data_IF_994726343727
#
_entry.id   IF_994726343727
#
_cell.length_a   1.000
_cell.length_b   1.000
_cell.length_c   1.000
_cell.angle_alpha   90.00
_cell.angle_beta   90.00
_cell.angle_gamma   90.00
#
_symmetry.space_group_name_H-M   'P 1'
#
loop_
_entity.id
_entity.type
_entity.pdbx_description
1 polymer ?
#
# COMPACT_ATOMS: atom_id res chain seq x y z
N UNK A 1 11.01 6.14 18.87
CA UNK A 1 12.60 6.74 18.62
C UNK A 1 12.73 6.27 17.27
N UNK A 2 13.70 7.51 16.48
CA UNK A 2 14.15 7.23 15.36
C UNK A 2 15.55 7.84 14.88
N UNK A 3 16.89 6.81 14.66
CA UNK A 3 17.87 7.30 14.56
C UNK A 3 18.41 6.32 13.23
N UNK A 4 18.82 7.13 12.52
CA UNK A 4 19.31 6.99 11.00
C UNK A 4 21.05 7.26 11.37
N UNK A 5 22.07 6.84 10.99
CA UNK A 5 23.55 7.07 11.18
C UNK A 5 24.47 7.07 10.03
N UNK A 6 23.68 6.76 8.91
CA UNK A 6 24.05 7.38 7.37
C UNK A 6 22.66 7.89 6.96
N UNK A 7 23.60 8.64 6.03
CA UNK A 7 22.62 9.43 4.87
C UNK A 7 21.44 8.50 4.18
N UNK A 8 21.78 7.55 3.85
CA UNK A 8 20.60 6.59 3.22
C UNK A 8 21.05 5.20 3.91
N UNK A 9 19.99 4.04 4.00
CA UNK A 9 19.93 2.73 4.08
C UNK A 9 18.92 2.22 3.22
N UNK A 10 19.53 0.85 2.53
CA UNK A 10 18.74 0.06 1.48
C UNK A 10 18.99 -1.46 1.68
N UNK A 11 17.70 -2.01 1.87
CA UNK A 11 17.77 -3.43 2.37
C UNK A 11 16.22 -3.94 1.54
N UNK A 12 16.82 -4.84 1.11
CA UNK A 12 14.89 -6.14 0.79
C UNK A 12 14.67 -7.07 1.78
N UNK A 13 13.80 -7.26 1.78
CA UNK A 13 13.35 -8.09 3.20
C UNK A 13 11.72 -8.79 2.51
N UNK A 14 11.89 -9.89 2.56
CA UNK A 14 10.37 -10.49 2.53
C UNK A 14 8.98 -9.82 3.27
N UNK A 15 8.51 -9.40 2.66
CA UNK A 15 7.33 -7.95 2.44
C UNK A 15 6.34 -9.00 3.74
N UNK A 16 5.87 -10.84 3.05
CA UNK A 16 5.08 -11.25 3.99
C UNK A 16 5.49 -11.94 5.25
N UNK A 17 7.05 -12.38 5.66
CA UNK A 17 7.57 -12.58 6.44
C UNK A 17 7.20 -11.27 7.32
N UNK A 18 7.43 -9.98 7.14
CA UNK A 18 7.52 -8.80 7.97
C UNK A 18 5.89 -8.89 8.29
N UNK A 19 4.99 -8.66 7.22
CA UNK A 19 3.53 -8.95 7.82
C UNK A 19 3.22 -9.78 8.81
N UNK A 20 3.77 -11.38 8.79
CA UNK A 20 3.86 -12.09 9.47
C UNK A 20 4.07 -11.60 10.95
N UNK A 21 5.16 -11.06 11.18
CA UNK A 21 5.54 -10.54 12.53
C UNK A 21 5.29 -9.95 12.92
N UNK A 22 4.69 -8.62 12.53
CA UNK A 22 3.92 -7.50 12.79
C UNK A 22 2.37 -7.65 12.75
N UNK A 23 1.98 -8.89 12.72
CA UNK A 23 0.84 -9.74 13.05
C UNK A 23 0.87 -10.42 14.15
N UNK A 24 1.68 -10.51 14.95
CA UNK A 24 2.16 -12.14 15.55
C UNK A 24 1.28 -12.08 16.78
N UNK A 25 0.68 -10.84 17.49
CA UNK A 25 -0.44 -10.81 17.98
C UNK A 25 -1.71 -10.97 17.76
N UNK A 26 -1.69 -10.79 16.73
CA UNK A 26 -3.52 -10.60 15.79
C UNK A 26 -3.91 -9.43 15.64
N UNK A 27 -4.41 -9.61 14.12
CA UNK A 27 -4.77 -8.21 13.98
C UNK A 27 -6.11 -7.44 14.33
N UNK A 28 -6.60 -7.93 15.86
CA UNK A 28 -7.49 -7.28 16.96
C UNK A 28 -7.07 -7.77 18.39
N UNK A 29 -6.19 -6.05 18.57
CA UNK A 29 -6.03 -5.85 19.70
C UNK A 29 -7.16 -5.75 20.39
N UNK A 30 -7.74 -6.24 22.02
CA UNK A 30 -9.01 -5.96 22.54
C UNK A 30 -8.95 -3.82 22.86
N UNK A 31 -10.02 -3.67 23.15
CA UNK A 31 -10.19 -1.99 23.54
C UNK A 31 -8.40 -1.51 24.76
N UNK A 32 -8.01 -1.02 23.68
CA UNK A 32 -7.06 -0.51 25.06
C UNK A 32 -5.67 -0.83 24.88
N UNK A 33 -5.68 -2.57 24.14
CA UNK A 33 -4.19 -2.95 24.14
C UNK A 33 -3.78 -2.57 22.44
N UNK A 34 -2.41 -1.97 22.78
CA UNK A 34 -1.17 -1.58 21.95
C UNK A 34 -0.02 -2.49 21.80
N UNK A 35 0.00 -2.90 20.98
CA UNK A 35 1.64 -3.52 20.47
C UNK A 35 2.38 -2.22 20.17
N UNK A 36 3.79 -2.30 20.88
CA UNK A 36 4.86 -1.57 20.72
C UNK A 36 6.10 -2.14 19.89
N UNK A 37 6.58 -1.42 18.89
CA UNK A 37 7.65 -2.07 18.14
C UNK A 37 9.00 -0.96 18.28
N UNK A 38 9.72 -1.90 17.91
CA UNK A 38 11.53 -1.42 17.70
C UNK A 38 11.93 -1.96 16.62
N UNK A 39 12.45 -1.41 15.76
CA UNK A 39 13.13 -2.31 14.38
C UNK A 39 13.99 -1.73 14.77
N UNK A 40 15.68 -2.41 14.78
CA UNK A 40 17.15 -2.44 14.55
C UNK A 40 17.31 -3.17 13.08
N UNK A 41 18.50 -2.41 12.87
CA UNK A 41 19.15 -2.77 11.39
C UNK A 41 20.63 -2.22 11.91
N UNK A 42 21.17 -3.50 11.74
CA UNK A 42 22.70 -2.72 12.23
C UNK A 42 23.81 -2.90 10.84
N UNK A 43 22.97 -2.35 9.62
CA UNK A 43 23.98 -2.21 8.35
C UNK A 43 24.22 -3.23 7.39
N UNK A 44 24.41 -3.16 6.45
CA UNK A 44 24.87 -3.92 5.07
C UNK A 44 25.36 -5.62 5.85
N UNK A 45 24.60 -6.89 5.61
CA UNK A 45 25.06 -7.82 5.39
C UNK A 45 24.16 -8.58 6.97
N UNK A 46 23.40 -7.88 7.97
CA UNK A 46 22.78 -8.15 9.19
C UNK A 46 21.45 -7.92 9.12
N UNK A 47 20.99 -8.92 9.86
CA UNK A 47 19.40 -9.15 9.45
C UNK A 47 18.69 -7.58 10.09
N UNK A 48 17.35 -7.33 9.70
CA UNK A 48 16.43 -6.59 10.28
C UNK A 48 15.79 -7.77 11.51
N UNK A 49 16.20 -6.88 12.67
CA UNK A 49 15.77 -7.52 14.32
C UNK A 49 14.02 -6.35 14.32
N UNK A 50 13.58 -7.28 14.66
CA UNK A 50 12.14 -6.60 14.88
C UNK A 50 11.63 -7.06 16.49
N UNK A 51 11.66 -6.52 17.32
CA UNK A 51 10.76 -6.61 19.19
C UNK A 51 9.73 -5.75 18.98
N UNK A 52 9.11 -6.52 19.17
CA UNK A 52 7.21 -6.19 19.55
C UNK A 52 6.68 -6.30 21.11
N UNK A 53 6.39 -5.66 21.81
CA UNK A 53 6.03 -5.83 22.72
C UNK A 53 4.32 -5.28 22.92
N UNK A 54 3.37 -6.78 23.86
CA UNK A 54 1.83 -6.50 23.94
C UNK A 54 1.86 -7.25 25.46
N UNK A 55 1.10 -6.15 26.26
CA UNK A 55 1.10 -6.50 28.04
C UNK A 55 1.83 -6.76 28.53
N UNK A 56 3.35 -6.80 28.16
CA UNK A 56 4.72 -7.57 28.44
C UNK A 56 5.13 -8.91 28.36
N UNK A 57 4.43 -8.96 27.30
CA UNK A 57 5.01 -10.11 26.42
C UNK A 57 5.67 -9.79 25.29
N UNK A 58 6.90 -10.26 25.00
CA UNK A 58 8.03 -9.61 24.18
C UNK A 58 8.19 -11.06 23.08
N UNK A 59 8.16 -10.52 22.09
CA UNK A 59 8.93 -11.27 20.64
C UNK A 59 9.82 -10.63 20.05
N UNK A 60 10.94 -11.28 19.52
CA UNK A 60 12.07 -10.89 18.93
C UNK A 60 12.03 -11.87 17.59
N UNK A 61 12.10 -11.01 16.63
CA UNK A 61 11.92 -11.64 14.88
C UNK A 61 13.33 -10.78 14.60
N UNK A 62 14.04 -11.71 13.64
CA UNK A 62 14.58 -11.52 12.43
C UNK A 62 14.60 -12.16 11.50
N UNK A 63 14.26 -11.14 10.28
CA UNK A 63 14.21 -10.97 9.19
C UNK A 63 15.40 -10.85 8.40
N UNK A 64 15.64 -11.80 7.90
CA UNK A 64 17.12 -11.89 6.54
C UNK A 64 16.96 -10.81 5.43
N UNK A 65 17.72 -10.13 5.53
CA UNK A 65 18.08 -8.99 4.31
C UNK A 65 18.94 -9.41 3.25
N UNK A 66 18.65 -8.92 2.01
CA UNK A 66 19.24 -9.50 1.00
C UNK A 66 19.28 -7.53 0.04
N UNK A 67 20.35 -8.31 -1.15
CA UNK A 67 20.53 -7.02 -1.70
C UNK A 67 19.38 -6.40 -2.26
N UNK A 68 19.30 -4.87 -2.41
CA UNK A 68 18.32 -4.47 -2.95
C UNK A 68 18.42 -4.63 -4.68
N UNK A 69 17.17 -5.07 -5.20
CA UNK A 69 17.62 -4.39 -6.52
C UNK A 69 16.94 -2.90 -7.21
N UNK A 70 18.19 -2.85 -8.16
CA UNK A 70 17.44 -1.40 -8.42
C UNK A 70 16.29 -0.38 -8.90
N UNK A 71 15.89 0.27 -8.00
CA UNK A 71 14.64 1.15 -8.31
C UNK A 71 13.75 1.35 -9.47
N UNK A 72 12.71 1.10 -9.94
CA UNK A 72 12.15 1.44 -11.20
C UNK A 72 11.78 3.11 -11.19
N UNK A 73 12.70 3.76 -11.35
CA UNK A 73 12.16 5.23 -11.71
C UNK A 73 11.23 5.45 -12.65
N UNK A 74 10.02 5.90 -12.03
CA UNK A 74 8.85 6.91 -12.63
C UNK A 74 8.94 8.32 -12.00
N UNK A 75 9.74 9.12 -13.28
CA UNK A 75 9.26 10.46 -13.19
C UNK A 75 7.89 11.12 -12.96
N UNK A 76 7.40 11.18 -12.09
CA UNK A 76 6.18 11.68 -12.12
C UNK A 76 6.43 13.89 -11.55
N UNK A 77 6.31 14.08 -12.63
CA UNK A 77 6.75 15.47 -12.57
C UNK A 77 5.19 15.94 -12.78
N UNK A 78 5.11 17.25 -11.73
CA UNK A 78 3.84 17.93 -11.87
C UNK A 78 3.25 18.91 -13.54
N UNK A 79 4.78 18.84 -14.04
CA UNK A 79 4.95 19.51 -15.04
C UNK A 79 4.02 19.28 -16.25
N UNK A 80 3.44 17.77 -16.28
CA UNK A 80 2.97 16.75 -17.08
C UNK A 80 1.72 16.50 -16.93
N UNK A 81 1.17 16.91 -15.58
CA UNK A 81 -0.07 16.23 -15.63
C UNK A 81 -1.32 17.15 -16.17
N UNK A 82 -1.92 16.29 -16.93
CA UNK A 82 -3.25 16.41 -17.37
C UNK A 82 -4.64 16.60 -17.05
N UNK A 83 -4.59 15.52 -16.26
CA UNK A 83 -5.59 15.60 -15.41
C UNK A 83 -5.71 14.91 -14.17
N UNK A 84 -6.07 15.37 -12.88
CA UNK A 84 -6.01 15.39 -11.60
C UNK A 84 -6.59 15.12 -10.73
N UNK A 85 -7.27 14.11 -10.29
CA UNK A 85 -8.69 13.77 -9.41
C UNK A 85 -8.32 13.23 -7.74
N UNK A 86 -9.16 13.97 -6.96
CA UNK A 86 -8.67 13.55 -5.68
C UNK A 86 -9.97 12.97 -5.30
N UNK A 87 -9.87 12.05 -4.57
CA UNK A 87 -11.52 11.45 -4.35
C UNK A 87 -11.41 10.85 -2.93
N UNK A 88 -12.48 9.91 -2.10
CA UNK A 88 -12.62 9.66 -0.85
C UNK A 88 -11.71 7.84 -1.19
N UNK A 89 -11.10 7.31 -0.43
CA UNK A 89 -10.51 5.75 -0.97
C UNK A 89 -11.96 4.89 -0.70
N UNK A 90 -12.84 5.13 -0.13
CA UNK A 90 -14.56 4.48 -0.06
C UNK A 90 -15.11 4.23 -1.31
N UNK A 91 -15.12 5.46 -2.43
CA UNK A 91 -15.24 5.43 -3.52
C UNK A 91 -14.68 4.63 -4.29
N UNK A 92 -13.52 4.64 -3.77
CA UNK A 92 -12.72 3.66 -5.28
C UNK A 92 -12.56 2.25 -4.70
N UNK A 93 -12.65 1.67 -3.29
CA UNK A 93 -12.97 0.24 -3.24
C UNK A 93 -14.25 0.01 -3.52
N UNK A 94 -15.51 0.61 -3.43
CA UNK A 94 -16.41 0.42 -3.80
C UNK A 94 -16.37 -0.23 -5.74
N UNK A 95 -15.83 0.56 -6.26
CA UNK A 95 -15.62 0.62 -8.03
C UNK A 95 -14.67 -0.73 -7.80
N UNK A 96 -13.53 -1.02 -7.06
CA UNK A 96 -12.59 -1.53 -7.57
C UNK A 96 -13.07 -3.05 -7.11
N UNK A 97 -14.07 -3.11 -6.28
CA UNK A 97 -14.50 -4.25 -6.15
C UNK A 97 -15.90 -4.76 -6.69
N UNK A 98 -16.62 -4.04 -7.63
CA UNK A 98 -17.12 -4.40 -9.05
C UNK A 98 -16.59 -4.67 -10.33
N UNK A 99 -15.26 -4.20 -10.47
CA UNK A 99 -14.41 -4.94 -11.37
C UNK A 99 -14.16 -5.98 -12.38
N UNK A 100 -14.69 -6.65 -13.50
CA UNK A 100 -14.65 -7.57 -14.50
C UNK A 100 -13.12 -7.65 -14.61
N UNK A 101 -12.80 -9.00 -13.77
CA UNK A 101 -11.62 -9.87 -13.47
C UNK A 101 -11.36 -10.28 -14.57
N UNK A 102 -12.02 -10.46 -15.50
CA UNK A 102 -11.76 -11.26 -17.29
C UNK A 102 -10.99 -10.34 -17.76
N UNK A 103 -11.34 -8.89 -18.10
CA UNK A 103 -10.79 -8.12 -18.92
C UNK A 103 -9.27 -7.99 -18.58
N UNK A 104 -8.72 -7.85 -19.31
CA UNK A 104 -6.98 -7.62 -20.25
C UNK A 104 -6.61 -6.42 -19.11
N UNK A 105 -7.68 -5.41 -19.37
CA UNK A 105 -7.20 -3.69 -19.41
C UNK A 105 -8.24 -3.50 -18.32
N UNK A 106 -8.07 -2.25 -18.01
CA UNK A 106 -8.92 -1.10 -17.07
C UNK A 106 -8.44 0.10 -18.10
N UNK A 107 -9.43 0.82 -18.45
CA UNK A 107 -9.83 2.00 -19.05
C UNK A 107 -9.70 3.10 -18.01
N UNK A 108 -8.96 3.76 -17.91
CA UNK A 108 -9.49 5.48 -17.21
C UNK A 108 -9.82 6.37 -17.74
N UNK A 109 -11.05 6.43 -17.84
CA UNK A 109 -11.53 8.16 -18.68
C UNK A 109 -11.73 9.28 -18.14
N UNK A 110 -10.84 10.83 -17.95
CA UNK A 110 -11.16 12.08 -17.20
C UNK A 110 -11.22 13.11 -18.47
N UNK A 111 -12.61 13.51 -18.10
CA UNK A 111 -12.62 14.54 -19.11
C UNK A 111 -13.45 16.35 -18.41
N UNK A 112 -13.19 17.02 -18.70
CA UNK A 112 -14.25 18.47 -18.20
C UNK A 112 -15.75 18.02 -18.89
N UNK A 113 -16.14 17.09 -19.27
CA UNK A 113 -17.19 17.45 -19.52
C UNK A 113 -17.61 15.75 -19.07
N UNK A 114 -19.24 15.48 -18.44
CA UNK A 114 -19.82 14.45 -18.08
C UNK A 114 -19.20 13.46 -19.25
N UNK A 115 -18.83 12.10 -18.80
CA UNK A 115 -19.37 11.68 -16.85
C UNK A 115 -17.86 12.20 -16.49
N UNK A 116 -17.23 12.69 -16.68
CA UNK A 116 -16.34 13.18 -15.92
C UNK A 116 -15.04 12.31 -15.24
N UNK A 117 -15.19 11.31 -14.92
CA UNK A 117 -14.39 10.16 -14.37
C UNK A 117 -15.15 9.16 -14.45
N UNK A 118 -14.69 7.78 -15.03
CA UNK A 118 -15.26 6.58 -15.46
C UNK A 118 -13.73 5.11 -15.52
N UNK A 119 -14.31 4.76 -14.52
CA UNK A 119 -13.05 3.57 -14.88
C UNK A 119 -14.53 2.21 -15.73
N UNK A 120 -13.76 2.08 -16.60
CA UNK A 120 -14.39 0.51 -17.25
C UNK A 120 -13.01 -0.69 -17.62
N UNK A 121 -14.08 -1.83 -17.46
CA UNK A 121 -13.35 -3.23 -17.62
C UNK A 121 -14.58 -3.83 -18.65
N UNK A 122 -13.46 -4.48 -19.65
CA UNK A 122 -14.12 -5.18 -21.36
C UNK A 122 -14.15 -6.88 -21.36
N UNK A 123 -14.78 -7.45 -19.89
CA UNK A 123 -14.75 -8.81 -20.01
C UNK A 123 -14.90 -9.42 -20.92
N UNK A 124 -15.32 -10.34 -20.53
CA UNK A 124 -15.83 -11.87 -21.54
C UNK A 124 -17.85 -11.46 -21.49
N UNK A 125 -18.52 -11.19 -21.07
CA UNK A 125 -19.89 -11.21 -20.43
C UNK A 125 -20.25 -9.55 -20.63
N UNK A 126 -19.55 -8.70 -21.13
CA UNK A 126 -19.72 -7.59 -21.72
C UNK A 126 -18.75 -6.32 -21.26
N UNK A 127 -19.04 -5.08 -21.10
CA UNK A 127 -17.96 -4.09 -20.56
C UNK A 127 -19.09 -3.70 -19.40
N UNK A 128 -18.30 -3.32 -18.26
CA UNK A 128 -18.48 -3.06 -17.01
C UNK A 128 -18.23 -1.24 -17.42
N UNK A 129 -19.07 -0.32 -16.66
CA UNK A 129 -18.85 1.17 -16.43
C UNK A 129 -18.81 1.55 -15.48
N UNK A 130 -17.95 1.96 -14.34
CA UNK A 130 -17.98 2.35 -12.91
C UNK A 130 -17.52 3.68 -12.49
N UNK A 131 -18.81 4.74 -12.38
CA UNK A 131 -18.39 6.22 -12.05
C UNK A 131 -18.48 6.13 -10.81
N UNK A 132 -17.65 6.94 -9.91
CA UNK A 132 -17.99 8.04 -8.56
C UNK A 132 -19.11 8.27 -8.48
N UNK A 133 -20.44 8.16 -7.14
CA UNK A 133 -21.78 9.32 -6.87
C UNK A 133 -21.25 10.36 -7.19
N UNK A 134 -22.52 10.86 -7.67
CA UNK A 134 -22.28 12.44 -7.48
C UNK A 134 -22.20 13.11 -6.02
N UNK A 135 -22.65 12.22 -5.18
CA UNK A 135 -23.54 12.76 -3.98
C UNK A 135 -22.13 12.90 -3.27
N UNK A 136 -20.44 13.04 -3.74
CA UNK A 136 -19.07 13.44 -3.05
C UNK A 136 -18.56 14.87 -3.02
N UNK A 137 -19.23 15.60 -3.76
CA UNK A 137 -19.23 17.25 -3.60
C UNK A 137 -19.48 17.54 -2.50
N UNK A 138 -19.04 17.37 -1.17
CA UNK A 138 -18.62 17.77 0.10
C UNK A 138 -16.91 18.25 0.58
#
# INVERSE_FOLDING_TARGET
EYDIKEESITFKISLNALVECLNIFGSGSGPGVTTALKMCYNGYGFPLSLLLEEAGVITDCSLKTQDPDDPMEFSFCNTGVVNKIIMKSECLKEIFSELDMSSEVMEIFMSPDAPFFRISTFGNYGTNHCAPDEDYDD
#
